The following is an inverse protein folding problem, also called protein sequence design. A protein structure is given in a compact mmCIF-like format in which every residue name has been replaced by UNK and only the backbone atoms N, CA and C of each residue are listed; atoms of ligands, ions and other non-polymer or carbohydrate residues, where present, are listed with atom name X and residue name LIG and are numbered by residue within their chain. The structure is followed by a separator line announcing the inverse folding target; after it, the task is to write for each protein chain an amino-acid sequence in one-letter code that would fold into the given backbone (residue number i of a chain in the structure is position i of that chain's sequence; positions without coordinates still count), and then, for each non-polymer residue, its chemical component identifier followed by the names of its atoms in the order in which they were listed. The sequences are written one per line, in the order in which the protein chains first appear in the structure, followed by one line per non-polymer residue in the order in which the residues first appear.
data_IF_437264597506
#
_entry.id   IF_437264597506
#
_cell.length_a   1.000
_cell.length_b   1.000
_cell.length_c   1.000
_cell.angle_alpha   90.00
_cell.angle_beta   90.00
_cell.angle_gamma   90.00
#
_symmetry.space_group_name_H-M   'P 1'
#
loop_
_entity.id
_entity.type
_entity.pdbx_description
1 polymer ?
#
# COMPACT_ATOMS: atom_id res chain seq x y z
N UNK A 1 29.95 14.95 21.54
CA UNK A 1 28.60 14.76 22.48
C UNK A 1 27.43 14.75 21.56
N UNK A 2 26.54 13.77 21.23
CA UNK A 2 25.28 13.90 20.30
C UNK A 2 24.82 13.20 21.07
N UNK A 3 23.78 13.47 22.00
CA UNK A 3 22.46 13.31 22.57
C UNK A 3 21.56 13.21 21.77
N UNK A 4 20.85 11.76 21.11
CA UNK A 4 19.90 11.82 20.17
C UNK A 4 18.40 12.73 21.48
N UNK A 5 17.63 13.22 21.18
CA UNK A 5 16.54 13.52 21.34
C UNK A 5 15.53 12.54 22.24
N UNK A 6 15.24 12.22 23.09
CA UNK A 6 14.37 11.29 23.52
C UNK A 6 13.06 11.24 23.21
N UNK A 7 12.87 10.54 22.32
CA UNK A 7 11.10 10.70 21.60
C UNK A 7 10.26 9.90 22.65
N UNK A 8 9.06 10.62 23.43
CA UNK A 8 8.71 9.75 23.84
C UNK A 8 7.46 8.49 22.93
N UNK A 9 7.54 7.26 23.57
CA UNK A 9 7.01 6.45 22.73
C UNK A 9 5.70 7.01 22.45
N UNK A 10 5.33 6.73 21.09
CA UNK A 10 4.25 6.84 21.01
C UNK A 10 2.73 6.32 21.64
N UNK A 11 1.98 7.28 22.67
CA UNK A 11 0.89 7.14 23.24
C UNK A 11 0.21 5.72 23.18
N UNK A 12 0.44 4.92 24.00
CA UNK A 12 -0.37 3.37 24.08
C UNK A 12 -1.81 3.83 24.38
N UNK A 13 -2.77 3.54 23.67
CA UNK A 13 -4.27 3.70 24.00
C UNK A 13 -4.84 3.08 24.73
N UNK A 14 -4.10 2.11 25.60
CA UNK A 14 -4.21 1.67 26.96
C UNK A 14 -4.52 2.02 27.80
N UNK A 15 -3.70 3.53 28.03
CA UNK A 15 -3.56 4.47 28.67
C UNK A 15 -5.07 5.15 29.36
N UNK A 16 -6.12 5.28 28.83
CA UNK A 16 -6.93 6.16 28.41
C UNK A 16 -8.15 5.56 28.82
N UNK A 17 -7.63 3.96 29.30
CA UNK A 17 -9.40 3.56 29.84
C UNK A 17 -8.78 3.31 31.27
N UNK A 18 -8.15 3.59 31.97
CA UNK A 18 -7.32 3.24 33.53
C UNK A 18 -7.91 4.91 34.55
N UNK A 19 -9.52 5.62 34.03
CA UNK A 19 -9.81 6.21 34.61
C UNK A 19 -11.56 6.23 34.65
N UNK A 20 -12.33 5.52 35.09
CA UNK A 20 -13.98 5.75 35.45
C UNK A 20 -13.94 7.07 35.69
N UNK A 21 -13.78 8.00 34.83
CA UNK A 21 -14.30 9.18 35.03
C UNK A 21 -16.07 9.25 35.29
N UNK A 22 -16.04 9.59 36.74
CA UNK A 22 -17.52 9.45 37.10
C UNK A 22 -18.48 10.56 36.81
N UNK A 23 -19.62 9.92 35.73
CA UNK A 23 -20.38 10.88 34.90
C UNK A 23 -21.31 11.47 35.56
N UNK A 24 -20.82 13.40 35.95
CA UNK A 24 -22.16 13.73 36.62
C UNK A 24 -23.51 13.64 36.11
N UNK A 25 -24.23 13.48 37.26
CA UNK A 25 -25.72 13.77 36.88
C UNK A 25 -26.87 12.95 35.82
N UNK A 26 -27.24 12.02 35.98
CA UNK A 26 -28.29 11.60 35.40
C UNK A 26 -29.47 12.32 35.86
N UNK A 27 -30.25 13.32 34.98
CA UNK A 27 -31.10 13.38 35.02
C UNK A 27 -32.85 12.55 35.66
N UNK A 28 -33.37 12.46 36.89
CA UNK A 28 -34.35 11.94 37.41
C UNK A 28 -35.18 11.29 36.30
N UNK A 29 -35.66 10.06 36.76
CA UNK A 29 -36.64 9.20 35.76
C UNK A 29 -37.82 10.41 35.60
N UNK A 30 -38.15 10.68 35.10
CA UNK A 30 -39.58 10.97 35.09
C UNK A 30 -40.54 10.36 34.84
N UNK A 31 -41.51 10.06 35.77
CA UNK A 31 -42.31 9.37 36.45
C UNK A 31 -43.27 9.36 35.18
N UNK A 32 -43.60 7.67 34.77
CA UNK A 32 -44.28 6.95 33.64
C UNK A 32 -45.62 7.58 33.29
N UNK A 33 -45.79 8.67 32.07
CA UNK A 33 -46.94 9.22 31.40
C UNK A 33 -47.33 7.95 30.49
N UNK A 34 -48.75 7.47 30.66
CA UNK A 34 -48.62 6.36 29.79
C UNK A 34 -49.38 7.01 28.81
N UNK A 35 -48.20 7.26 27.60
CA UNK A 35 -49.19 7.65 25.80
C UNK A 35 -47.80 6.96 24.90
N UNK A 36 -48.15 6.21 23.87
CA UNK A 36 -47.29 5.75 22.66
C UNK A 36 -46.68 4.71 22.37
N UNK A 37 -47.01 3.72 22.14
CA UNK A 37 -46.13 2.66 22.42
C UNK A 37 -45.22 2.51 20.56
N UNK A 38 -45.55 3.74 19.70
CA UNK A 38 -45.33 3.85 18.40
C UNK A 38 -43.46 4.00 17.68
N UNK A 39 -43.11 4.96 18.70
CA UNK A 39 -41.77 5.50 17.96
C UNK A 39 -40.60 4.64 18.97
N UNK A 40 -41.09 3.71 19.21
CA UNK A 40 -39.38 3.34 19.89
C UNK A 40 -38.50 2.55 19.03
N UNK A 41 -39.57 1.38 18.08
CA UNK A 41 -39.11 0.52 17.47
C UNK A 41 -37.99 1.41 15.93
N UNK A 42 -38.43 2.47 15.61
CA UNK A 42 -37.62 3.37 14.97
C UNK A 42 -36.02 3.56 15.56
N UNK A 43 -36.22 4.36 16.38
CA UNK A 43 -34.98 4.33 17.27
C UNK A 43 -33.99 3.45 17.87
N UNK A 44 -34.58 2.22 17.99
CA UNK A 44 -33.94 0.58 18.26
C UNK A 44 -33.01 0.30 17.13
N UNK A 45 -33.81 0.39 15.88
CA UNK A 45 -33.28 0.41 14.52
C UNK A 45 -32.01 1.03 14.16
N UNK A 46 -32.24 2.47 14.55
CA UNK A 46 -30.82 3.84 14.19
C UNK A 46 -29.75 3.10 14.94
N UNK A 47 -30.19 2.84 16.57
CA UNK A 47 -29.24 2.03 17.42
C UNK A 47 -28.56 1.36 17.02
N UNK A 48 -29.05 -0.06 16.18
CA UNK A 48 -28.37 -1.22 15.82
C UNK A 48 -27.34 -0.99 14.60
N UNK A 49 -28.29 0.21 13.58
CA UNK A 49 -27.10 0.56 12.54
C UNK A 49 -25.64 1.05 12.76
N UNK A 50 -26.04 1.78 14.10
CA UNK A 50 -24.80 2.75 14.32
C UNK A 50 -23.78 1.41 15.38
N UNK A 51 -24.32 0.66 16.31
CA UNK A 51 -23.26 0.21 16.70
C UNK A 51 -22.79 -1.33 15.84
N UNK A 52 -23.29 -1.51 14.64
CA UNK A 52 -22.75 -2.09 13.52
C UNK A 52 -21.54 -1.68 12.79
N UNK A 53 -21.70 -0.43 12.61
CA UNK A 53 -20.98 0.65 11.74
C UNK A 53 -19.77 0.82 12.64
N UNK A 54 -19.97 1.25 14.11
CA UNK A 54 -18.98 0.88 15.16
C UNK A 54 -18.08 -0.80 15.20
N UNK A 55 -19.07 -1.42 15.18
CA UNK A 55 -17.87 -2.91 14.78
C UNK A 55 -17.23 -3.11 13.82
N UNK A 56 -17.78 -2.39 12.80
CA UNK A 56 -17.03 -2.68 11.51
C UNK A 56 -16.02 -1.73 11.17
N UNK A 57 -15.89 -0.46 11.92
CA UNK A 57 -14.89 0.54 12.11
C UNK A 57 -13.82 -0.56 13.15
N UNK A 58 -13.85 -1.00 14.36
CA UNK A 58 -13.06 -1.64 15.51
C UNK A 58 -12.58 -3.19 14.38
N UNK A 59 -13.47 -3.68 13.53
CA UNK A 59 -13.09 -4.88 12.78
C UNK A 59 -12.09 -4.24 11.89
N UNK A 60 -12.15 -3.15 11.39
CA UNK A 60 -10.91 -2.36 10.27
C UNK A 60 -9.86 -2.05 11.12
N UNK A 61 -10.49 -1.46 12.68
CA UNK A 61 -8.54 -0.96 13.30
C UNK A 61 -8.16 -2.29 13.65
N UNK A 62 -8.62 -3.36 14.25
CA UNK A 62 -7.81 -4.21 14.32
C UNK A 62 -7.50 -5.58 13.43
N UNK A 63 -7.80 -5.55 12.00
CA UNK A 63 -7.29 -5.89 10.81
C UNK A 63 -5.95 -5.53 10.74
N UNK A 64 -6.08 -3.96 10.95
CA UNK A 64 -4.94 -2.69 10.79
C UNK A 64 -3.96 -3.31 11.61
N UNK A 65 -3.83 -3.22 12.84
CA UNK A 65 -3.25 -3.65 14.01
C UNK A 65 -2.70 -4.72 13.71
N UNK A 66 -3.44 -5.95 13.31
CA UNK A 66 -3.19 -7.22 13.36
C UNK A 66 -1.62 -7.11 12.22
N UNK A 67 -1.93 -6.31 11.12
CA UNK A 67 -1.16 -6.29 9.59
C UNK A 67 0.22 -5.42 10.41
N UNK A 68 -0.13 -4.71 10.65
CA UNK A 68 1.14 -4.20 11.91
C UNK A 68 2.35 -5.23 12.75
N UNK A 69 1.01 -5.79 13.37
CA UNK A 69 2.09 -6.60 14.07
C UNK A 69 2.58 -7.72 13.33
N UNK A 70 2.38 -8.11 11.94
CA UNK A 70 2.83 -9.30 11.08
C UNK A 70 4.23 -8.14 9.98
N UNK A 71 3.92 -7.02 9.81
CA UNK A 71 4.84 -6.58 9.12
C UNK A 71 6.42 -6.60 10.79
N UNK A 72 5.68 -5.83 12.05
CA UNK A 72 7.19 -5.90 12.92
C UNK A 72 7.37 -7.51 13.12
N UNK A 73 6.77 -8.27 13.32
CA UNK A 73 7.33 -9.85 12.80
C UNK A 73 8.22 -10.17 11.93
N UNK A 74 7.80 -9.71 10.59
CA UNK A 74 8.31 -9.92 9.46
C UNK A 74 9.79 -9.32 9.62
N UNK A 75 9.56 -8.39 9.78
CA UNK A 75 10.71 -6.80 9.80
C UNK A 75 11.91 -7.71 11.46
N UNK A 76 11.55 -7.98 11.84
CA UNK A 76 12.55 -8.98 13.11
C UNK A 76 13.00 -9.92 12.65
N UNK A 77 12.12 -11.17 11.84
CA UNK A 77 12.78 -12.38 11.17
C UNK A 77 14.12 -11.68 10.42
N UNK A 78 13.98 -10.76 9.56
CA UNK A 78 14.82 -10.59 8.26
C UNK A 78 15.87 -9.83 9.04
N UNK A 79 15.94 -8.94 10.11
CA UNK A 79 17.15 -8.46 11.37
C UNK A 79 17.73 -9.53 12.16
N UNK A 80 16.77 -10.65 12.00
CA UNK A 80 17.80 -11.84 13.17
C UNK A 80 18.83 -12.69 11.66
N UNK A 81 18.17 -12.43 10.45
CA UNK A 81 18.48 -13.34 9.19
C UNK A 81 20.08 -12.81 9.10
N UNK A 82 19.93 -11.30 8.80
CA UNK A 82 20.53 -10.59 8.56
C UNK A 82 21.94 -10.37 9.71
N UNK A 83 21.59 -10.75 10.79
CA UNK A 83 22.50 -10.40 12.14
C UNK A 83 23.72 -10.79 11.96
N UNK A 84 25.14 -9.74 11.82
CA UNK A 84 26.23 -9.62 11.72
C UNK A 84 26.81 -9.89 10.58
N UNK A 85 26.05 -9.20 9.28
CA UNK A 85 26.21 -9.28 8.46
C UNK A 85 27.26 -8.12 7.76
N UNK A 86 27.14 -7.12 8.17
CA UNK A 86 27.89 -6.37 8.13
C UNK A 86 29.38 -6.42 8.44
N UNK A 87 29.79 -7.33 9.44
CA UNK A 87 31.09 -7.60 10.08
C UNK A 87 31.55 -9.03 9.60
N UNK A 88 30.77 -10.55 9.77
CA UNK A 88 30.81 -11.33 9.17
C UNK A 88 31.58 -11.78 7.56
N UNK A 89 32.96 -11.99 8.24
CA UNK A 89 33.35 -12.59 6.52
C UNK A 89 33.34 -13.99 6.48
N UNK A 90 32.92 -14.67 5.69
CA UNK A 90 33.23 -16.15 5.18
C UNK A 90 34.54 -16.32 5.27
N UNK A 91 35.25 -17.65 5.39
CA UNK A 91 36.55 -17.88 5.17
C UNK A 91 36.41 -18.19 3.77
N UNK A 92 37.98 -17.69 3.37
CA UNK A 92 38.52 -17.55 2.13
C UNK A 92 37.63 -16.15 0.99
N UNK A 93 36.95 -15.34 1.76
CA UNK A 93 36.06 -14.63 1.23
C UNK A 93 36.35 -13.40 1.63
N UNK A 94 37.01 -12.06 0.89
CA UNK A 94 37.39 -10.68 1.69
C UNK A 94 36.07 -9.82 1.71
N UNK A 95 35.43 -9.79 0.90
CA UNK A 95 33.68 -9.52 1.52
C UNK A 95 33.16 -9.43 2.42
N UNK A 96 32.30 -8.87 3.42
CA UNK A 96 31.62 -9.08 4.09
C UNK A 96 30.37 -9.98 3.66
N UNK A 97 29.49 -10.48 4.46
CA UNK A 97 28.47 -11.39 3.69
C UNK A 97 27.33 -10.32 3.30
N UNK A 98 27.06 -9.22 3.79
CA UNK A 98 26.34 -7.93 3.47
C UNK A 98 26.65 -7.41 2.20
N UNK A 99 28.59 -7.61 1.78
CA UNK A 99 28.47 -7.33 0.69
C UNK A 99 28.63 -7.96 -0.64
N UNK A 100 28.35 -9.41 0.06
CA UNK A 100 28.11 -10.56 -0.94
C UNK A 100 26.23 -10.67 -1.39
N UNK A 101 25.59 -10.31 -0.47
CA UNK A 101 23.94 -10.21 -0.71
C UNK A 101 24.24 -9.00 -1.30
N UNK A 102 24.12 -8.03 -1.13
CA UNK A 102 24.52 -6.76 -1.93
C UNK A 102 24.75 -6.81 -3.38
N UNK A 103 25.59 -7.47 -3.58
CA UNK A 103 26.14 -8.08 -5.00
C UNK A 103 25.57 -8.84 -6.08
N UNK A 104 24.73 -9.80 -4.82
CA UNK A 104 23.68 -10.93 -5.41
C UNK A 104 22.82 -9.86 -6.11
N UNK A 105 21.95 -8.89 -4.97
CA UNK A 105 20.98 -7.84 -5.23
C UNK A 105 21.10 -7.58 -6.70
N UNK A 106 21.95 -6.48 -6.67
CA UNK A 106 22.17 -5.84 -7.72
C UNK A 106 22.28 -6.80 -8.95
N UNK A 107 23.17 -8.26 -9.41
CA UNK A 107 23.16 -8.58 -10.05
C UNK A 107 21.43 -9.10 -10.48
N UNK A 108 20.78 -9.04 -9.65
CA UNK A 108 19.28 -9.73 -10.22
C UNK A 108 18.48 -8.65 -10.60
N UNK A 109 18.69 -7.25 -10.12
CA UNK A 109 18.05 -6.34 -10.37
C UNK A 109 18.36 -5.88 -11.94
N UNK A 110 19.87 -5.87 -11.98
CA UNK A 110 20.13 -5.85 -13.73
C UNK A 110 19.51 -6.05 -14.37
N UNK A 111 19.52 -8.07 -14.49
CA UNK A 111 19.04 -8.70 -15.40
C UNK A 111 17.70 -8.39 -15.30
N UNK A 112 16.78 -8.00 -14.27
CA UNK A 112 15.48 -7.65 -14.36
C UNK A 112 14.97 -6.46 -15.55
N UNK A 113 16.50 -5.53 -14.75
CA UNK A 113 16.63 -4.48 -16.11
C UNK A 113 16.47 -4.48 -17.66
N UNK A 114 17.48 -5.36 -17.60
CA UNK A 114 18.04 -5.81 -19.14
C UNK A 114 16.45 -6.24 -19.81
N UNK A 115 15.71 -7.26 -19.34
CA UNK A 115 14.93 -8.03 -19.68
C UNK A 115 13.61 -6.63 -20.10
N UNK A 116 13.25 -5.80 -18.90
CA UNK A 116 12.50 -4.77 -19.30
C UNK A 116 12.90 -3.92 -20.37
N UNK A 117 13.93 -3.79 -20.39
CA UNK A 117 14.92 -2.53 -21.59
C UNK A 117 14.58 -3.36 -22.78
N UNK A 118 14.75 -4.86 -22.94
CA UNK A 118 14.65 -5.50 -24.01
C UNK A 118 12.79 -5.81 -24.55
N UNK A 119 12.13 -5.64 -23.42
CA UNK A 119 10.95 -5.36 -24.16
C UNK A 119 10.38 -4.59 -24.90
N UNK A 120 10.96 -3.07 -23.84
CA UNK A 120 10.45 -1.73 -24.17
C UNK A 120 11.38 -1.42 -25.45
N UNK A 121 12.35 -1.83 -26.10
CA UNK A 121 12.97 -2.04 -27.35
C UNK A 121 12.13 -2.36 -28.51
N UNK A 122 11.70 -3.57 -27.97
CA UNK A 122 10.60 -4.43 -29.17
C UNK A 122 9.48 -3.69 -29.43
N UNK A 123 9.12 -2.91 -28.22
CA UNK A 123 7.33 -2.35 -28.81
C UNK A 123 8.17 -0.75 -29.33
N UNK A 124 9.12 -0.27 -29.25
CA UNK A 124 9.05 0.79 -29.81
C UNK A 124 9.59 0.43 -31.45
N UNK A 125 9.94 -0.60 -31.42
CA UNK A 125 10.72 -1.16 -32.84
C UNK A 125 9.31 -0.92 -33.71
N UNK A 126 8.74 -1.92 -32.88
CA UNK A 126 7.08 -2.11 -33.67
C UNK A 126 6.48 -0.80 -33.88
N UNK A 127 6.26 -0.10 -33.01
CA UNK A 127 5.81 1.19 -33.42
C UNK A 127 6.18 1.90 -34.68
N UNK A 128 7.85 2.49 -34.36
CA UNK A 128 8.89 2.58 -35.73
C UNK A 128 7.95 1.74 -36.97
N UNK A 129 7.93 0.47 -36.55
CA UNK A 129 7.79 -0.11 -38.25
C UNK A 129 6.04 0.06 -38.24
N UNK A 130 5.43 0.09 -37.95
CA UNK A 130 3.95 0.42 -37.80
C UNK A 130 3.68 1.97 -38.62
N UNK A 131 4.38 2.99 -37.94
CA UNK A 131 4.76 4.20 -38.15
C UNK A 131 4.85 4.21 -39.84
N UNK A 132 6.03 3.07 -40.15
CA UNK A 132 6.95 3.72 -41.38
C UNK A 132 6.11 2.82 -42.35
N UNK A 133 5.28 2.14 -42.21
CA UNK A 133 4.18 1.33 -42.87
C UNK A 133 2.95 2.20 -43.16
N UNK A 134 2.65 3.06 -42.42
CA UNK A 134 1.64 3.91 -42.58
C UNK A 134 2.33 5.00 -43.09
N UNK A 135 3.30 5.73 -43.07
CA UNK A 135 3.52 6.48 -44.11
C UNK A 135 4.00 6.29 -45.14
N UNK A 136 4.41 5.10 -45.40
CA UNK A 136 4.57 4.36 -47.19
C UNK A 136 2.71 3.92 -47.38
N UNK A 137 2.00 3.52 -46.87
CA UNK A 137 0.36 4.06 -47.25
C UNK A 137 -0.07 5.16 -47.65
N UNK A 138 0.30 6.14 -46.97
CA UNK A 138 -0.08 7.52 -46.84
C UNK A 138 0.13 7.75 -48.19
N UNK A 139 1.48 7.85 -48.82
CA UNK A 139 2.83 8.43 -49.85
C UNK A 139 2.18 7.33 -51.51
N UNK A 140 1.88 6.07 -51.18
CA UNK A 140 1.19 5.47 -52.20
C UNK A 140 -0.16 6.06 -52.45
N UNK A 141 -1.24 6.42 -51.62
CA UNK A 141 -2.25 6.86 -51.23
C UNK A 141 -2.35 7.73 -52.31
N UNK A 142 -1.20 9.00 -52.13
CA UNK A 142 -0.87 10.17 -52.51
C UNK A 142 -0.95 10.05 -53.80
N UNK A 143 0.05 8.56 -54.20
CA UNK A 143 0.80 8.73 -55.57
C UNK A 143 -0.57 8.21 -56.50
N UNK A 144 -0.84 7.76 -55.78
CA UNK A 144 -2.38 6.90 -56.90
C UNK A 144 -3.53 7.87 -56.85
N UNK A 145 -3.61 9.11 -55.98
CA UNK A 145 -4.46 10.20 -56.30
C UNK A 145 -3.80 10.68 -57.38
N UNK A 146 -2.39 11.17 -57.27
CA UNK A 146 -2.20 12.18 -58.57
C UNK A 146 -2.36 11.10 -60.03
N UNK A 147 -2.04 10.30 -60.03
CA UNK A 147 -2.25 9.59 -61.66
C UNK A 147 -3.51 9.29 -61.60
N UNK A 148 -4.69 9.45 -61.30
CA UNK A 148 -5.86 9.29 -61.86
C UNK A 148 -6.49 11.20 -62.02
N UNK A 149 -6.11 11.81 -61.81
CA UNK A 149 -5.95 13.25 -62.31
C UNK A 149 -5.41 13.80 -64.01
N UNK A 150 -5.01 12.78 -64.29
CA UNK A 150 -4.21 13.12 -65.70
C UNK A 150 -4.67 12.43 -66.81
N UNK A 151 -5.98 12.10 -67.08
CA UNK A 151 -6.49 11.05 -67.81
C UNK A 151 -8.40 11.66 -68.41
N UNK A 152 -8.61 12.82 -68.11
CA UNK A 152 -9.54 13.60 -68.55
C UNK A 152 -9.22 14.62 -69.41
#
# INVERSE_FOLDING_TARGET
MFSLPILPPPGDPATALRFPQARPDSPPPFSASTAAPQLTHANRLAQQRRDEERKALVAKSAAAQLAAEEDAVEQRKVAIQTFGAAWIRPPGISKTLQAMNEEEAERLEAEELARQEQNMADLQARQQQEEARAAGQAAAEEATTEHNLDDD
#
